data_IF_487243112085
#
_entry.id   IF_487243112085
#
_cell.length_a   1.000
_cell.length_b   1.000
_cell.length_c   1.000
_cell.angle_alpha   90.00
_cell.angle_beta   90.00
_cell.angle_gamma   90.00
#
_symmetry.space_group_name_H-M   'P 1'
#
loop_
_entity.id
_entity.type
_entity.pdbx_description
1 polymer ?
#
# COMPACT_ATOMS: atom_id res chain seq x y z
N UNK A 1 5.75 -2.76 7.06
CA UNK A 1 4.56 -1.83 6.23
C UNK A 1 3.86 -1.58 7.42
N UNK A 2 3.42 -0.35 7.87
CA UNK A 2 2.92 0.71 9.28
C UNK A 2 2.11 -0.63 9.85
N UNK A 3 2.62 -1.51 10.79
CA UNK A 3 2.11 -2.01 12.20
C UNK A 3 0.77 -1.31 12.48
N UNK A 4 -0.11 -1.80 12.59
CA UNK A 4 -1.48 -1.35 13.61
C UNK A 4 -0.92 -1.30 14.98
N UNK A 5 0.12 -2.26 15.24
CA UNK A 5 0.64 -2.12 16.53
C UNK A 5 1.45 -0.79 17.17
N UNK A 6 1.92 -0.03 16.29
CA UNK A 6 2.39 1.68 16.48
C UNK A 6 1.84 1.81 16.63
N UNK A 7 0.89 1.87 15.96
CA UNK A 7 -0.83 2.96 16.45
C UNK A 7 -1.32 2.41 18.09
N UNK A 8 -1.53 1.08 18.15
CA UNK A 8 -1.68 0.89 19.37
C UNK A 8 -1.23 0.87 21.16
N UNK A 9 0.32 1.51 20.21
CA UNK A 9 1.67 1.05 20.87
C UNK A 9 1.84 2.81 21.57
N UNK A 10 1.13 3.96 20.78
CA UNK A 10 1.12 5.35 20.81
C UNK A 10 0.09 5.34 21.53
N UNK A 11 -1.10 4.95 21.54
CA UNK A 11 -2.02 4.84 22.36
C UNK A 11 -2.25 4.78 23.70
N UNK A 12 -1.53 3.64 24.05
CA UNK A 12 -1.25 3.02 25.36
C UNK A 12 -0.29 3.77 25.91
N UNK A 13 0.70 4.48 25.20
CA UNK A 13 2.07 5.40 26.16
C UNK A 13 1.49 6.44 26.20
N UNK A 14 0.74 7.22 25.13
CA UNK A 14 0.09 8.66 25.26
C UNK A 14 -1.12 8.36 26.61
N UNK A 15 -1.66 7.52 27.06
CA UNK A 15 -2.89 7.18 27.90
C UNK A 15 -1.86 7.02 29.25
N UNK A 16 -0.71 6.76 29.28
CA UNK A 16 -0.07 5.90 30.36
C UNK A 16 0.68 7.22 30.72
N UNK A 17 1.17 8.15 29.78
CA UNK A 17 1.81 9.62 30.37
C UNK A 17 0.65 10.45 30.95
N UNK A 18 -0.21 10.38 30.44
CA UNK A 18 -1.39 11.63 31.16
C UNK A 18 -1.96 10.90 32.23
N UNK A 19 -2.46 9.81 32.39
CA UNK A 19 -2.72 9.01 33.66
C UNK A 19 -1.33 9.72 34.97
N UNK A 20 -0.58 9.29 34.35
CA UNK A 20 0.78 9.71 34.84
C UNK A 20 1.67 10.92 35.66
N UNK A 21 0.97 12.00 34.70
CA UNK A 21 1.45 13.58 35.04
C UNK A 21 -0.24 13.85 35.45
N UNK A 22 -1.79 13.75 35.21
CA UNK A 22 -2.72 14.66 35.73
C UNK A 22 -3.51 13.61 36.85
N UNK A 23 -3.09 12.46 36.99
CA UNK A 23 -3.81 11.74 37.81
C UNK A 23 -5.51 10.49 37.25
N UNK A 24 -5.33 9.61 37.81
CA UNK A 24 -6.49 8.37 37.60
C UNK A 24 -8.02 8.87 38.17
N UNK A 25 -8.07 9.88 38.72
CA UNK A 25 -9.82 10.57 38.42
C UNK A 25 -9.99 11.44 37.79
N UNK A 26 -8.98 12.32 36.65
CA UNK A 26 -9.26 13.14 35.66
C UNK A 26 -9.32 12.11 34.76
N UNK A 27 -9.33 10.63 34.55
CA UNK A 27 -9.29 10.11 33.58
C UNK A 27 -10.36 9.65 32.84
N UNK A 28 -11.42 10.00 33.30
CA UNK A 28 -12.85 9.96 32.38
C UNK A 28 -12.62 10.81 31.22
N UNK A 29 -11.99 11.37 30.48
CA UNK A 29 -10.98 12.26 29.52
C UNK A 29 -10.12 11.00 28.64
N UNK A 30 -9.87 9.71 28.90
CA UNK A 30 -9.31 8.90 28.06
C UNK A 30 -10.01 8.60 26.91
N UNK A 31 -11.23 8.65 26.67
CA UNK A 31 -12.09 8.46 25.27
C UNK A 31 -11.60 10.01 24.34
N UNK A 32 -11.11 10.59 24.71
CA UNK A 32 -10.93 11.96 23.49
C UNK A 32 -9.73 11.54 23.15
N UNK A 33 -8.83 10.52 23.65
CA UNK A 33 -7.38 10.39 23.02
C UNK A 33 -8.07 8.50 22.03
N UNK A 34 -8.66 7.72 23.03
CA UNK A 34 -9.10 6.57 21.63
C UNK A 34 -10.01 6.89 20.74
N UNK A 35 -10.84 8.04 21.19
CA UNK A 35 -11.76 8.32 19.60
C UNK A 35 -10.63 9.10 18.67
N UNK A 36 -9.75 9.88 19.22
CA UNK A 36 -8.58 10.00 17.98
C UNK A 36 -7.79 8.62 17.32
N UNK A 37 -7.27 8.10 17.79
CA UNK A 37 -7.51 6.76 17.66
C UNK A 37 -8.05 5.71 16.60
N UNK A 38 -9.27 5.77 16.95
CA UNK A 38 -10.19 5.60 16.21
C UNK A 38 -10.31 5.89 14.73
N UNK A 39 -10.44 7.42 14.61
CA UNK A 39 -10.44 8.46 13.28
C UNK A 39 -9.61 7.81 12.83
N UNK A 40 -7.84 8.06 13.47
CA UNK A 40 -6.63 7.75 12.47
C UNK A 40 -6.58 6.29 11.91
N UNK A 41 -7.24 5.65 12.68
CA UNK A 41 -7.11 3.91 12.41
C UNK A 41 -8.40 3.72 10.79
N UNK A 42 -9.22 4.56 10.77
CA UNK A 42 -10.12 4.54 9.91
C UNK A 42 -9.78 5.17 8.73
N UNK A 43 -9.08 6.66 8.45
CA UNK A 43 -8.45 7.07 7.74
C UNK A 43 -7.41 7.10 7.46
N UNK A 44 -6.65 5.49 8.45
CA UNK A 44 -5.60 4.68 7.69
C UNK A 44 -5.89 3.61 6.76
N UNK A 45 -6.80 3.37 6.85
CA UNK A 45 -7.58 1.81 6.05
C UNK A 45 -8.37 2.26 4.90
N UNK A 46 -8.96 3.73 4.80
CA UNK A 46 -9.24 4.24 3.60
C UNK A 46 -10.36 4.81 3.87
N UNK A 47 -11.03 5.35 5.01
CA UNK A 47 -12.22 6.54 5.29
C UNK A 47 -12.25 7.33 4.53
N UNK A 48 -12.85 7.52 4.12
CA UNK A 48 -13.29 9.11 3.39
C UNK A 48 -13.44 9.73 4.54
N UNK A 49 -12.52 10.73 5.75
CA UNK A 49 -12.46 11.64 6.09
C UNK A 49 -11.22 12.45 6.14
N UNK A 50 -12.00 13.85 6.61
CA UNK A 50 -10.92 14.86 6.50
C UNK A 50 -9.99 14.46 8.23
N UNK A 51 -8.87 14.47 7.77
CA UNK A 51 -7.54 14.31 8.66
C UNK A 51 -7.60 15.74 9.84
N UNK A 52 -7.03 16.89 8.72
CA UNK A 52 -7.47 17.97 9.44
C UNK A 52 -8.88 18.23 10.19
N UNK A 53 -9.75 17.88 10.21
CA UNK A 53 -11.08 18.28 10.97
C UNK A 53 -10.95 17.77 12.08
N UNK A 54 -10.66 16.17 12.20
CA UNK A 54 -10.18 14.91 12.78
C UNK A 54 -9.60 15.62 14.26
N UNK A 55 -8.46 16.12 13.82
CA UNK A 55 -7.12 16.84 14.76
C UNK A 55 -8.02 18.33 15.11
N UNK A 56 -8.03 19.03 14.23
CA UNK A 56 -8.85 20.59 14.98
C UNK A 56 -10.02 19.62 15.78
N UNK A 57 -11.01 19.10 15.99
CA UNK A 57 -12.04 19.09 17.04
C UNK A 57 -11.13 18.10 17.96
N UNK A 58 -10.57 17.10 17.97
CA UNK A 58 -9.47 16.98 18.54
C UNK A 58 -9.00 17.71 19.65
N UNK A 59 -7.89 18.74 19.06
CA UNK A 59 -7.30 19.83 20.18
C UNK A 59 -8.32 20.87 20.47
N UNK A 60 -9.69 21.00 19.94
CA UNK A 60 -10.49 21.84 20.96
C UNK A 60 -11.09 21.25 21.97
N UNK A 61 -11.52 19.73 21.86
CA UNK A 61 -12.14 18.86 22.98
C UNK A 61 -10.91 18.60 23.98
N UNK A 62 -9.27 18.73 23.71
CA UNK A 62 -8.46 18.43 24.56
C UNK A 62 -8.21 19.97 25.13
N UNK A 63 -8.44 21.26 24.55
CA UNK A 63 -8.19 22.49 25.02
C UNK A 63 -9.06 22.18 26.07
N UNK A 64 -10.72 22.12 26.17
CA UNK A 64 -11.39 22.58 26.69
C UNK A 64 -11.16 21.17 28.24
N UNK A 65 -11.16 20.09 28.15
CA UNK A 65 -10.75 19.38 29.20
C UNK A 65 -9.71 19.94 30.12
N UNK A 66 -8.51 20.12 29.34
CA UNK A 66 -7.14 20.72 30.18
C UNK A 66 -7.54 21.66 30.48
N UNK A 67 -8.74 23.28 30.06
CA UNK A 67 -9.22 24.50 30.84
C UNK A 67 -9.96 24.14 31.97
N UNK A 68 -10.70 22.72 32.34
CA UNK A 68 -11.35 22.80 33.29
C UNK A 68 -10.63 22.01 34.67
N UNK A 69 -9.63 21.22 34.32
CA UNK A 69 -8.77 20.35 35.39
C UNK A 69 -7.61 21.59 36.03
N UNK A 70 -7.26 22.61 35.12
CA UNK A 70 -6.40 24.05 35.34
C UNK A 70 -7.33 24.74 36.24
N UNK A 71 -8.38 24.93 36.12
CA UNK A 71 -9.77 26.20 36.80
C UNK A 71 -10.60 25.21 37.71
N UNK A 72 -10.01 23.90 38.46
CA UNK A 72 -11.47 23.50 39.31
C UNK A 72 -12.31 23.86 39.88
N UNK A 73 -11.83 25.35 40.48
CA UNK A 73 -12.98 25.84 41.10
C UNK A 73 -13.98 27.04 40.60
N UNK A 74 -13.85 26.98 39.04
CA UNK A 74 -15.03 27.10 38.32
C UNK A 74 -15.61 26.26 37.87
N UNK A 75 -17.31 26.31 37.38
CA UNK A 75 -17.85 25.63 36.68
C UNK A 75 -18.32 26.52 35.91
N UNK A 76 -18.09 25.96 34.06
CA UNK A 76 -17.94 26.67 32.97
C UNK A 76 -18.98 25.90 32.28
N UNK A 77 -20.00 26.80 31.80
CA UNK A 77 -20.97 26.37 31.06
C UNK A 77 -20.84 25.75 29.33
N UNK A 78 -21.35 25.12 28.91
CA UNK A 78 -20.69 24.33 27.13
C UNK A 78 -20.45 25.32 26.89
N UNK A 79 -21.45 26.64 26.31
CA UNK A 79 -21.52 27.57 25.34
C UNK A 79 -19.87 28.77 25.69
N UNK A 80 -19.57 28.42 26.93
CA UNK A 80 -18.13 28.89 27.43
C UNK A 80 -17.06 27.82 26.87
N UNK A 81 -17.29 26.98 26.93
CA UNK A 81 -15.77 25.84 26.83
C UNK A 81 -15.90 25.48 25.06
N UNK A 82 -16.72 25.95 24.23
CA UNK A 82 -16.91 26.06 22.98
C UNK A 82 -16.38 27.13 22.01
N UNK A 83 -16.19 28.12 23.02
CA UNK A 83 -15.83 29.85 23.10
C UNK A 83 -14.47 29.37 23.22
N UNK A 84 -13.95 29.17 24.24
CA UNK A 84 -12.64 28.90 24.38
C UNK A 84 -12.21 27.95 23.04
N UNK A 85 -12.42 27.32 22.92
CA UNK A 85 -12.37 26.06 21.98
C UNK A 85 -11.79 26.78 20.36
N UNK A 86 -12.32 27.73 20.11
CA UNK A 86 -12.36 28.70 19.29
C UNK A 86 -11.22 29.46 19.18
N UNK A 87 -10.77 29.84 20.43
CA UNK A 87 -9.98 30.82 20.75
C UNK A 87 -8.06 29.76 21.12
N UNK A 88 -8.38 28.75 20.69
CA UNK A 88 -6.89 27.78 20.74
C UNK A 88 -5.95 28.46 20.27
N UNK A 89 -5.93 29.12 19.05
CA UNK A 89 -4.91 29.61 18.01
C UNK A 89 -4.09 30.47 18.53
N UNK A 90 -5.29 31.68 19.31
CA UNK A 90 -4.99 33.09 20.01
C UNK A 90 -4.04 32.68 21.29
N UNK A 91 -4.65 31.67 22.60
CA UNK A 91 -4.43 31.48 23.45
C UNK A 91 -2.64 31.12 23.85
N UNK A 92 -2.58 30.63 23.32
CA UNK A 92 -1.14 29.74 22.53
C UNK A 92 -0.84 28.98 23.98
N UNK A 93 -1.35 28.65 24.63
CA UNK A 93 -1.64 27.89 26.00
C UNK A 93 -0.77 26.67 26.25
N UNK A 94 -0.30 26.29 25.10
CA UNK A 94 0.79 25.28 24.79
C UNK A 94 1.72 25.59 23.86
N UNK A 95 1.86 26.63 23.45
CA UNK A 95 3.04 27.68 22.43
C UNK A 95 2.65 26.66 21.16
N UNK A 96 3.62 26.41 20.31
CA UNK A 96 3.41 25.96 18.70
C UNK A 96 3.19 24.19 18.93
N UNK A 97 3.52 23.81 20.12
CA UNK A 97 3.55 22.16 20.09
C UNK A 97 2.37 21.47 19.61
N UNK A 98 1.20 22.02 20.02
CA UNK A 98 0.14 21.34 19.06
C UNK A 98 0.04 21.23 17.61
N UNK A 99 0.28 23.02 17.12
CA UNK A 99 0.28 22.70 15.73
C UNK A 99 1.56 22.24 15.00
N UNK A 100 2.52 22.03 15.66
CA UNK A 100 3.74 21.36 15.12
C UNK A 100 3.67 19.58 15.23
N UNK A 101 2.49 18.95 16.24
CA UNK A 101 2.05 18.00 15.91
C UNK A 101 1.38 17.47 15.16
N UNK A 102 0.25 18.30 15.48
CA UNK A 102 -1.04 18.41 13.74
C UNK A 102 0.15 17.99 12.54
N UNK A 103 0.82 19.09 12.29
CA UNK A 103 1.69 18.62 10.82
C UNK A 103 2.24 17.67 10.82
N UNK A 104 2.84 17.12 11.75
CA UNK A 104 4.17 15.88 11.73
C UNK A 104 2.73 14.43 11.90
N UNK A 105 1.53 14.67 12.65
CA UNK A 105 0.73 13.58 12.14
C UNK A 105 -0.14 14.02 10.91
N UNK A 106 -0.22 14.36 10.38
CA UNK A 106 -1.04 15.06 8.90
C UNK A 106 0.45 14.15 8.20
N UNK A 107 0.85 14.79 7.86
CA UNK A 107 2.27 14.08 7.14
C UNK A 107 2.81 12.34 7.08
N UNK A 108 2.92 12.28 8.66
CA UNK A 108 3.04 10.91 8.61
C UNK A 108 1.92 9.66 8.69
N UNK A 109 0.20 10.42 8.51
CA UNK A 109 -0.75 9.47 8.44
C UNK A 109 -0.84 9.32 6.91
N UNK A 110 -0.94 10.52 6.14
CA UNK A 110 -1.04 10.76 4.57
C UNK A 110 0.09 9.95 4.18
N UNK A 111 1.58 10.07 4.32
CA UNK A 111 2.20 8.86 3.71
C UNK A 111 2.13 7.74 3.83
N UNK A 112 1.97 7.46 5.26
CA UNK A 112 1.52 5.76 5.52
C UNK A 112 0.07 5.30 4.83
N UNK A 113 -0.98 6.22 4.15
CA UNK A 113 -1.63 5.61 3.71
C UNK A 113 -2.03 5.50 2.33
N UNK A 114 -0.96 6.86 1.71
CA UNK A 114 -0.60 6.78 0.06
C UNK A 114 0.33 5.42 0.35
N UNK A 115 0.79 5.21 0.76
CA UNK A 115 1.99 4.18 0.87
C UNK A 115 1.15 2.88 0.68
N UNK A 116 0.24 2.17 1.54
CA UNK A 116 -0.72 1.32 1.96
C UNK A 116 -1.47 1.08 0.41
N UNK A 117 -2.14 2.17 0.00
CA UNK A 117 -3.02 2.14 -0.92
C UNK A 117 -2.31 1.96 -2.42
N UNK A 118 -0.84 2.86 -2.18
CA UNK A 118 -0.05 2.48 -3.69
C UNK A 118 0.07 0.61 -4.01
N UNK A 119 0.59 -0.14 -2.68
CA UNK A 119 0.71 -1.56 -2.48
C UNK A 119 -0.06 -2.40 -2.64
N UNK A 120 -1.39 -1.92 -2.70
CA UNK A 120 -2.89 -2.51 -2.78
C UNK A 120 -2.89 -2.31 -4.80
N UNK A 121 -2.85 -0.94 -5.08
CA UNK A 121 -2.74 -0.77 -6.25
C UNK A 121 -2.10 -1.44 -6.94
N UNK A 122 -0.72 -1.58 -6.63
CA UNK A 122 0.61 -2.75 -7.49
C UNK A 122 -0.21 -3.76 -7.23
N UNK A 123 -0.09 -4.50 -6.16
CA UNK A 123 -0.84 -6.12 -6.57
C UNK A 123 -1.60 -6.09 -7.53
N UNK A 124 -2.92 -5.13 -7.60
CA UNK A 124 -3.93 -5.36 -8.28
C UNK A 124 -3.75 -5.27 -9.63
N UNK A 125 -2.83 -4.57 -10.28
CA UNK A 125 -2.31 -4.05 -11.66
C UNK A 125 -1.18 -5.66 -11.70
N UNK A 126 -0.51 -5.93 -10.59
CA UNK A 126 0.30 -7.24 -11.38
C UNK A 126 -0.41 -8.42 -10.98
N UNK A 127 -1.51 -8.56 -10.31
CA UNK A 127 -2.36 -9.62 -10.54
C UNK A 127 -3.58 -9.63 -12.09
N UNK A 128 -3.81 -8.33 -12.50
CA UNK A 128 -4.37 -7.60 -13.73
C UNK A 128 -3.29 -8.36 -15.03
N UNK A 129 -1.94 -7.92 -14.74
CA UNK A 129 -0.59 -8.27 -16.06
C UNK A 129 -0.55 -9.66 -16.25
N UNK A 130 -0.57 -10.79 -14.59
CA UNK A 130 -0.84 -12.66 -15.00
C UNK A 130 -1.80 -12.84 -15.38
N UNK A 131 -3.14 -12.20 -15.52
CA UNK A 131 -4.01 -12.57 -15.98
C UNK A 131 -4.05 -12.34 -18.08
N UNK A 132 -3.07 -12.05 -18.87
CA UNK A 132 -3.35 -11.24 -20.27
C UNK A 132 -2.21 -12.47 -20.64
N UNK A 133 -3.68 -13.46 -21.46
CA UNK A 133 -3.03 -14.47 -22.50
C UNK A 133 -2.20 -13.72 -23.16
N UNK A 134 -1.48 -14.57 -24.13
CA UNK A 134 -0.37 -14.31 -25.14
C UNK A 134 -1.37 -14.52 -26.54
N UNK A 135 -1.20 -13.73 -27.01
CA UNK A 135 -1.60 -13.19 -28.45
C UNK A 135 -1.69 -14.55 -29.52
N UNK A 136 -2.16 -14.72 -30.83
CA UNK A 136 -1.96 -15.67 -31.16
C UNK A 136 -0.51 -15.79 -32.11
N UNK A 137 0.05 -14.80 -32.55
CA UNK A 137 1.32 -14.56 -33.19
C UNK A 137 2.48 -15.14 -32.11
N UNK A 138 2.20 -15.01 -30.44
CA UNK A 138 3.35 -15.28 -29.86
C UNK A 138 2.59 -16.47 -29.51
N UNK A 139 2.06 -17.26 -29.44
CA UNK A 139 1.46 -18.31 -29.52
C UNK A 139 2.51 -19.13 -30.70
N UNK A 140 2.07 -19.14 -32.22
CA UNK A 140 2.42 -19.52 -33.04
C UNK A 140 4.74 -19.80 -33.08
N UNK A 141 5.21 -18.51 -32.37
CA UNK A 141 5.90 -18.27 -32.33
C UNK A 141 7.24 -18.91 -30.95
N UNK A 142 6.15 -19.07 -30.25
CA UNK A 142 6.55 -19.93 -28.78
C UNK A 142 6.84 -21.46 -29.65
N UNK A 143 5.66 -21.59 -30.09
CA UNK A 143 5.63 -23.42 -30.67
C UNK A 143 6.77 -23.44 -32.09
N UNK A 144 6.70 -22.42 -32.80
CA UNK A 144 8.38 -22.45 -33.08
C UNK A 144 9.42 -23.09 -32.51
N UNK A 145 10.05 -22.24 -31.29
CA UNK A 145 10.78 -22.01 -30.69
C UNK A 145 10.93 -23.81 -29.88
N UNK A 146 9.90 -23.74 -29.46
CA UNK A 146 9.99 -24.45 -28.48
C UNK A 146 9.76 -26.19 -28.89
N UNK A 147 8.80 -26.43 -30.13
CA UNK A 147 8.62 -27.56 -30.59
C UNK A 147 8.79 -27.99 -32.13
N UNK A 148 9.44 -27.08 -33.19
CA UNK A 148 9.79 -27.59 -34.05
C UNK A 148 11.17 -28.56 -34.03
N UNK A 149 11.58 -28.41 -33.33
CA UNK A 149 13.12 -28.99 -32.86
C UNK A 149 13.00 -30.59 -32.85
N UNK A 150 11.84 -31.03 -32.24
CA UNK A 150 11.05 -32.06 -31.99
C UNK A 150 10.70 -32.57 -33.36
N UNK A 151 9.57 -31.84 -34.01
CA UNK A 151 8.88 -32.19 -34.66
C UNK A 151 10.12 -32.63 -35.93
N UNK A 152 11.05 -32.13 -35.85
CA UNK A 152 12.19 -32.51 -36.87
C UNK A 152 13.18 -33.10 -36.72
N UNK A 153 13.09 -34.14 -35.68
CA UNK A 153 13.76 -35.23 -34.75
C UNK A 153 15.52 -34.28 -33.95
N UNK A 154 15.06 -33.34 -33.60
CA UNK A 154 16.47 -33.34 -33.24
C UNK A 154 16.21 -32.47 -31.35
N UNK A 155 15.49 -33.57 -30.61
CA UNK A 155 15.15 -33.91 -29.54
C UNK A 155 16.26 -33.04 -28.50
N UNK A 156 17.21 -33.10 -28.73
CA UNK A 156 18.29 -32.74 -27.71
C UNK A 156 19.00 -30.81 -27.78
N UNK A 157 18.30 -30.33 -29.14
CA UNK A 157 18.28 -28.97 -29.38
C UNK A 157 17.68 -28.05 -28.53
N UNK A 158 18.49 -27.01 -27.52
CA UNK A 158 17.89 -26.00 -27.05
C UNK A 158 18.07 -24.88 -27.67
N UNK A 159 16.54 -24.04 -27.72
CA UNK A 159 16.30 -22.56 -28.66
C UNK A 159 17.81 -22.03 -28.20
N UNK A 160 18.28 -20.72 -28.91
CA UNK A 160 19.27 -20.75 -29.20
C UNK A 160 18.95 -19.07 -27.90
N UNK A 161 19.87 -18.58 -27.34
CA UNK A 161 19.74 -17.53 -26.36
C UNK A 161 18.67 -16.22 -26.45
N UNK A 162 19.58 -15.71 -27.96
CA UNK A 162 19.04 -14.49 -28.79
C UNK A 162 17.78 -14.91 -29.38
N UNK A 163 17.18 -16.07 -29.91
CA UNK A 163 16.24 -16.75 -30.45
C UNK A 163 14.97 -16.41 -29.43
N UNK A 164 15.79 -16.64 -27.92
CA UNK A 164 14.45 -17.52 -26.75
C UNK A 164 14.34 -15.67 -26.52
N UNK A 165 14.82 -14.90 -26.41
CA UNK A 165 14.81 -13.09 -25.87
C UNK A 165 13.90 -12.38 -27.07
N UNK A 166 13.99 -12.80 -28.04
CA UNK A 166 13.30 -12.13 -29.00
C UNK A 166 12.03 -12.54 -29.51
N UNK A 167 11.73 -13.76 -29.45
CA UNK A 167 10.01 -14.72 -28.79
C UNK A 167 9.82 -14.09 -27.75
N UNK A 168 10.12 -14.05 -26.69
CA UNK A 168 9.74 -13.54 -25.62
C UNK A 168 9.35 -11.94 -25.14
N UNK A 169 10.29 -11.07 -25.67
CA UNK A 169 10.37 -9.82 -25.89
C UNK A 169 9.15 -9.41 -27.11
N UNK A 170 8.63 -10.32 -28.07
CA UNK A 170 7.40 -10.26 -29.26
C UNK A 170 6.22 -10.50 -28.39
N UNK A 171 6.27 -11.80 -27.37
CA UNK A 171 4.97 -12.02 -26.57
C UNK A 171 4.85 -11.28 -25.10
N UNK A 172 5.87 -10.67 -24.87
CA UNK A 172 5.67 -9.68 -23.70
C UNK A 172 5.48 -8.35 -23.81
N UNK A 173 5.44 -7.91 -25.12
CA UNK A 173 5.48 -6.53 -25.30
C UNK A 173 4.36 -5.66 -24.84
N UNK A 174 3.31 -6.00 -24.46
CA UNK A 174 2.02 -5.02 -23.86
C UNK A 174 2.45 -5.03 -22.65
N UNK A 175 2.95 -6.28 -21.74
CA UNK A 175 3.74 -5.82 -20.51
C UNK A 175 4.74 -5.23 -20.68
N UNK A 176 6.05 -5.07 -21.38
CA UNK A 176 6.91 -4.04 -21.26
C UNK A 176 6.94 -2.56 -21.41
N UNK A 177 5.55 -2.39 -21.94
CA UNK A 177 5.06 -0.70 -21.61
C UNK A 177 4.58 -0.42 -20.17
N UNK A 178 5.10 -1.23 -19.41
CA UNK A 178 4.83 -0.92 -17.83
C UNK A 178 5.93 -0.86 -17.53
N UNK A 179 6.94 -0.77 -17.95
CA UNK A 179 7.88 -0.89 -17.20
C UNK A 179 8.53 0.25 -16.55
N UNK A 180 8.29 1.23 -16.86
CA UNK A 180 8.46 2.31 -17.38
C UNK A 180 7.98 3.01 -15.74
N UNK A 181 6.43 3.10 -16.35
CA UNK A 181 5.70 3.08 -14.87
C UNK A 181 5.53 2.63 -13.59
N UNK A 182 5.87 0.94 -14.02
CA UNK A 182 6.39 0.31 -12.56
C UNK A 182 7.92 0.55 -11.92
N UNK A 183 8.80 0.96 -12.46
CA UNK A 183 9.95 1.06 -12.04
C UNK A 183 9.91 2.65 -11.57
N UNK A 184 9.16 3.65 -12.20
CA UNK A 184 8.46 4.88 -11.19
C UNK A 184 7.51 4.31 -10.03
N UNK A 185 6.58 4.19 -10.06
CA UNK A 185 5.81 3.42 -9.05
C UNK A 185 6.42 3.18 -7.97
N UNK A 186 7.32 1.50 -8.33
CA UNK A 186 8.18 1.08 -7.36
C UNK A 186 9.23 2.18 -6.56
N UNK A 187 10.21 3.00 -7.27
CA UNK A 187 11.03 4.07 -6.76
C UNK A 187 10.23 4.90 -5.84
N UNK A 188 9.27 5.50 -6.25
CA UNK A 188 8.42 6.38 -5.36
C UNK A 188 8.01 5.65 -3.85
N UNK A 189 7.64 4.33 -4.18
CA UNK A 189 7.46 3.27 -3.03
C UNK A 189 8.52 3.03 -2.36
N UNK A 190 9.69 2.61 -2.72
CA UNK A 190 10.99 2.29 -2.52
C UNK A 190 10.68 1.03 -2.34
N UNK A 191 10.13 -0.07 -2.83
CA UNK A 191 9.80 -1.47 -2.77
C UNK A 191 10.84 -2.05 -3.89
N UNK A 192 11.73 -2.44 -3.34
CA UNK A 192 12.69 -3.40 -4.22
C UNK A 192 11.57 -4.87 -4.60
N UNK A 193 10.96 -4.36 -5.41
CA UNK A 193 10.48 -5.89 -6.31
C UNK A 193 11.29 -6.34 -7.29
N UNK A 194 12.02 -7.70 -6.82
CA UNK A 194 12.82 -8.07 -7.93
C UNK A 194 12.23 -8.50 -9.26
N UNK A 195 12.01 -8.14 -10.22
CA UNK A 195 11.31 -7.82 -11.88
C UNK A 195 12.36 -8.87 -12.19
N UNK A 196 12.24 -10.37 -11.68
CA UNK A 196 13.28 -11.36 -12.40
C UNK A 196 12.64 -12.72 -13.10
N UNK A 197 11.37 -11.83 -13.77
CA UNK A 197 10.38 -13.23 -15.38
C UNK A 197 11.05 -13.77 -16.47
N UNK A 198 12.16 -12.77 -16.51
CA UNK A 198 12.29 -12.96 -18.44
C UNK A 198 13.11 -14.16 -18.47
N UNK A 199 14.06 -14.61 -17.65
CA UNK A 199 15.15 -15.30 -17.69
C UNK A 199 14.99 -16.95 -17.37
N UNK A 200 13.68 -17.00 -16.20
CA UNK A 200 13.24 -18.29 -15.66
C UNK A 200 12.62 -19.32 -17.08
N UNK A 201 11.52 -18.81 -17.94
CA UNK A 201 10.88 -19.35 -18.83
C UNK A 201 11.77 -19.98 -20.29
N UNK A 202 13.05 -19.49 -20.17
CA UNK A 202 13.55 -19.97 -21.12
C UNK A 202 14.67 -20.87 -20.25
N UNK A 203 14.80 -21.52 -19.24
CA UNK A 203 15.48 -22.57 -18.30
C UNK A 203 14.31 -23.58 -18.18
N UNK A 204 12.97 -23.37 -17.79
CA UNK A 204 12.28 -23.51 -17.72
C UNK A 204 10.97 -24.44 -17.83
N UNK A 205 10.99 -25.62 -18.87
CA UNK A 205 10.11 -26.06 -19.40
C UNK A 205 10.23 -27.54 -20.04
N UNK A 206 10.23 -28.66 -18.66
CA UNK A 206 10.09 -29.77 -18.95
C UNK A 206 8.56 -30.55 -18.51
N UNK A 207 7.67 -30.01 -18.39
CA UNK A 207 6.46 -30.04 -18.22
C UNK A 207 5.17 -30.98 -19.29
N UNK A 208 5.72 -32.15 -19.20
CA UNK A 208 5.16 -33.14 -20.09
C UNK A 208 3.65 -33.17 -20.42
N UNK A 209 2.88 -32.42 -19.77
CA UNK A 209 1.13 -32.48 -19.97
C UNK A 209 1.17 -31.38 -21.57
N UNK A 210 1.60 -30.63 -21.54
CA UNK A 210 1.36 -29.21 -22.42
C UNK A 210 2.29 -30.48 -24.40
N UNK A 211 3.15 -30.95 -23.74
CA UNK A 211 3.54 -31.87 -25.02
C UNK A 211 2.56 -32.71 -25.36
N UNK A 212 1.65 -33.35 -25.16
CA UNK A 212 0.33 -34.11 -25.87
C UNK A 212 -0.54 -32.73 -26.80
N UNK A 213 -0.84 -31.72 -25.98
CA UNK A 213 -2.13 -30.98 -26.54
C UNK A 213 -1.65 -30.29 -27.94
N UNK A 214 0.27 -30.15 -27.89
CA UNK A 214 1.49 -29.70 -29.03
C UNK A 214 1.14 -30.47 -30.40
N UNK A 215 1.11 -31.99 -29.80
CA UNK A 215 1.38 -33.06 -30.76
C UNK A 215 0.31 -32.98 -31.83
N UNK A 216 -0.99 -32.88 -30.97
CA UNK A 216 -2.04 -33.07 -31.76
C UNK A 216 -2.52 -31.94 -32.85
N UNK A 217 -1.50 -30.67 -31.72
CA UNK A 217 -1.37 -29.34 -33.12
C UNK A 217 -0.28 -29.52 -34.14
N UNK A 218 0.90 -30.03 -34.35
CA UNK A 218 1.57 -30.24 -35.44
C UNK A 218 1.32 -30.94 -35.75
N UNK A 219 0.65 -32.10 -35.71
CA UNK A 219 0.11 -33.53 -36.25
C UNK A 219 -1.17 -32.58 -37.57
N UNK A 220 -2.17 -31.96 -36.76
CA UNK A 220 -3.27 -31.06 -37.77
C UNK A 220 -2.71 -29.83 -38.77
N UNK A 221 -1.20 -29.61 -38.43
CA UNK A 221 -0.50 -28.19 -39.33
C UNK A 221 0.01 -28.46 -40.23
N UNK A 222 0.71 -30.01 -40.28
CA UNK A 222 1.63 -30.21 -41.70
C UNK A 222 1.57 -31.50 -42.00
N UNK A 223 0.31 -32.08 -41.73
CA UNK A 223 -0.12 -33.45 -42.43
C UNK A 223 0.94 -34.83 -42.23
N UNK A 224 1.74 -35.16 -41.33
CA UNK A 224 2.06 -36.35 -40.71
C UNK A 224 1.05 -37.20 -39.98
#
# INVERSE_FOLDING_TARGET
>A
IFKPFLLGNAEKSLNSMFVRTYGMLNMHNSEVFKDLFIELKRYYTGGNINLEEVLNDFSARLLERVFQIINPHYHFSEEYLECVGKYIDQLKSFGDVPRKLKIQVMKAFIAARTFVQGLTVGRDVANRISKISPNSKCIVSLMKMLYCPYCRGLTSLKPCTNYCLNVMRGCLANQADLDIEWNLFIGRHSVKIVSSTNVKYCYSTSNISELKQSLKYCNRYYNL
#
